data_IF_517329542332
#
_entry.id   IF_517329542332
#
_cell.length_a   1.000
_cell.length_b   1.000
_cell.length_c   1.000
_cell.angle_alpha   90.00
_cell.angle_beta   90.00
_cell.angle_gamma   90.00
#
_symmetry.space_group_name_H-M   'P 1'
#
loop_
_entity.id
_entity.type
_entity.pdbx_description
1 polymer ?
#
# COMPACT_ATOMS: atom_id res chain seq x y z
N UNK A 1 7.73 21.56 16.68
CA UNK A 1 8.72 20.92 16.01
C UNK A 1 8.40 21.29 14.55
N UNK A 2 8.60 20.90 13.92
CA UNK A 2 8.37 21.19 12.21
C UNK A 2 8.49 19.72 12.02
N UNK A 3 7.52 19.22 12.07
CA UNK A 3 7.30 17.89 10.96
C UNK A 3 7.68 17.87 9.80
N UNK A 4 9.15 17.45 9.37
CA UNK A 4 9.43 17.50 8.32
C UNK A 4 9.55 15.84 7.45
N UNK A 5 10.17 15.31 6.55
CA UNK A 5 10.47 14.10 5.98
C UNK A 5 11.41 13.53 6.15
N UNK A 6 12.49 14.15 6.31
CA UNK A 6 13.41 13.96 7.42
C UNK A 6 13.72 13.89 8.45
N UNK A 7 12.78 14.59 9.43
CA UNK A 7 12.45 14.68 10.90
C UNK A 7 11.74 13.11 10.85
N UNK A 8 11.44 12.74 10.07
CA UNK A 8 10.53 11.16 9.99
C UNK A 8 11.15 9.89 10.07
N UNK A 9 12.41 10.25 8.97
CA UNK A 9 13.85 9.24 9.11
C UNK A 9 13.49 9.15 7.84
N UNK A 10 13.68 10.00 6.63
CA UNK A 10 13.42 9.50 5.28
C UNK A 10 15.27 10.07 4.77
N UNK A 11 15.77 9.35 4.23
CA UNK A 11 16.83 9.91 3.39
C UNK A 11 16.30 10.67 2.39
N UNK A 12 17.15 11.51 2.04
CA UNK A 12 17.63 13.23 1.29
C UNK A 12 16.96 12.63 -0.11
N UNK A 13 17.35 11.51 -0.81
CA UNK A 13 16.70 11.32 -1.96
C UNK A 13 15.49 11.16 -2.60
N UNK A 14 14.39 10.72 -1.32
CA UNK A 14 13.16 10.32 -0.99
C UNK A 14 12.19 12.05 -0.86
N UNK A 15 13.04 12.72 0.07
CA UNK A 15 12.56 13.98 0.03
C UNK A 15 12.74 15.05 -1.01
N UNK A 16 13.64 14.64 -1.83
CA UNK A 16 13.88 15.40 -2.99
C UNK A 16 12.99 14.90 -4.06
N UNK A 17 12.31 14.01 -4.38
CA UNK A 17 11.42 13.17 -4.72
C UNK A 17 10.26 13.80 -4.42
N UNK A 18 9.81 13.90 -3.31
CA UNK A 18 8.51 14.31 -2.73
C UNK A 18 8.90 16.05 -3.45
N UNK A 19 9.49 17.14 -3.21
CA UNK A 19 9.93 18.36 -2.85
C UNK A 19 9.27 18.34 -4.60
N UNK A 20 9.99 17.28 -5.69
CA UNK A 20 9.38 17.25 -7.14
C UNK A 20 7.99 17.55 -7.20
N UNK A 21 7.39 16.67 -6.52
CA UNK A 21 5.66 16.48 -6.78
C UNK A 21 4.83 17.38 -5.93
N UNK A 22 5.74 18.62 -5.74
CA UNK A 22 4.73 19.64 -4.81
C UNK A 22 4.78 19.03 -3.77
N UNK A 23 5.28 18.09 -2.75
CA UNK A 23 4.91 17.55 -1.36
C UNK A 23 5.76 18.03 -0.99
N UNK A 24 5.89 19.01 0.07
CA UNK A 24 6.80 19.62 1.05
C UNK A 24 6.68 19.15 2.31
N UNK A 25 5.48 18.67 2.60
CA UNK A 25 5.20 18.51 4.43
C UNK A 25 4.42 17.22 4.19
N UNK A 26 4.57 15.90 5.96
CA UNK A 26 3.89 15.32 5.82
C UNK A 26 2.80 15.42 6.34
N UNK A 27 1.47 14.16 5.68
CA UNK A 27 -0.03 14.63 6.83
C UNK A 27 0.12 13.53 8.22
N UNK A 28 -0.97 13.91 8.51
CA UNK A 28 -1.14 13.66 10.13
C UNK A 28 -0.82 12.06 9.88
N UNK A 29 -1.77 11.38 9.13
CA UNK A 29 -1.34 9.89 8.96
C UNK A 29 0.02 9.29 8.33
N UNK A 30 0.72 10.25 8.05
CA UNK A 30 2.28 10.27 7.34
C UNK A 30 3.26 10.22 8.49
N UNK A 31 3.19 11.35 9.07
CA UNK A 31 3.61 11.83 10.49
C UNK A 31 3.47 10.35 11.66
N UNK A 32 2.39 9.76 11.88
CA UNK A 32 1.89 8.76 12.39
C UNK A 32 2.68 7.24 12.16
N UNK A 33 2.50 6.67 10.66
CA UNK A 33 2.95 5.64 10.23
C UNK A 33 4.63 5.30 10.06
N UNK A 34 5.00 6.56 9.35
CA UNK A 34 6.34 6.04 8.46
C UNK A 34 7.31 5.80 9.73
N UNK A 35 7.25 6.54 11.08
CA UNK A 35 7.75 6.04 12.39
C UNK A 35 7.86 4.78 12.65
N UNK A 36 6.93 4.55 12.94
CA UNK A 36 6.19 2.78 13.43
C UNK A 36 6.75 1.86 11.92
N UNK A 37 6.54 1.99 11.12
CA UNK A 37 6.96 1.03 9.67
C UNK A 37 8.46 0.88 9.36
N UNK A 38 8.95 2.28 9.99
CA UNK A 38 10.68 2.31 9.77
C UNK A 38 11.12 1.51 11.09
N UNK A 39 10.75 1.58 12.40
CA UNK A 39 10.94 0.91 13.28
C UNK A 39 10.50 -0.97 13.09
N UNK A 40 9.67 -1.37 11.88
CA UNK A 40 9.75 -2.91 11.89
C UNK A 40 8.36 -2.81 12.70
N UNK A 41 7.61 -2.13 13.11
CA UNK A 41 6.19 -3.23 13.73
C UNK A 41 5.38 -2.98 12.68
N UNK A 42 4.27 -3.86 13.13
CA UNK A 42 2.79 -4.01 12.01
C UNK A 42 2.04 -3.06 12.60
N UNK A 43 1.28 -2.49 11.24
CA UNK A 43 0.64 -1.16 11.53
C UNK A 43 -0.64 -1.26 10.95
N UNK A 44 -1.57 -0.40 11.70
CA UNK A 44 -3.09 -0.53 11.06
C UNK A 44 -3.09 0.66 11.09
N UNK A 45 -3.82 1.55 9.83
CA UNK A 45 -3.54 2.81 9.75
C UNK A 45 -5.02 3.32 8.79
N UNK A 46 -6.01 4.24 9.64
CA UNK A 46 -7.32 4.68 9.72
C UNK A 46 -6.95 5.92 9.10
N UNK A 47 -7.49 6.29 8.09
CA UNK A 47 -7.65 7.75 7.69
C UNK A 47 -8.40 7.76 5.94
N UNK A 48 -9.18 8.56 5.89
CA UNK A 48 -10.12 8.67 4.43
C UNK A 48 -9.22 9.18 3.43
N UNK A 49 -9.64 8.58 2.58
CA UNK A 49 -9.49 8.50 0.93
C UNK A 49 -8.44 10.12 0.87
N UNK A 50 -7.43 10.42 -0.11
CA UNK A 50 -6.83 11.71 -0.26
C UNK A 50 -6.06 12.18 0.66
N UNK A 51 -6.12 11.27 2.23
CA UNK A 51 -5.35 11.67 3.23
C UNK A 51 -3.34 11.18 3.02
N UNK A 52 -3.30 11.17 1.84
CA UNK A 52 -1.89 10.41 1.63
C UNK A 52 -1.17 9.25 2.03
N UNK A 53 -2.25 8.30 2.32
CA UNK A 53 -1.65 6.88 2.83
C UNK A 53 -0.86 6.22 1.87
N UNK A 54 -0.67 6.31 0.74
CA UNK A 54 -0.03 5.56 -0.04
C UNK A 54 1.35 5.84 -0.11
N UNK A 55 1.84 6.99 -0.23
CA UNK A 55 3.09 7.49 0.16
C UNK A 55 3.59 7.39 1.80
N UNK A 56 2.36 6.93 2.68
CA UNK A 56 2.79 6.76 3.90
C UNK A 56 3.33 5.20 4.65
N UNK A 57 3.01 4.48 3.67
CA UNK A 57 4.05 3.05 3.38
C UNK A 57 4.53 3.07 2.19
N UNK A 58 4.63 3.34 1.34
CA UNK A 58 6.07 3.49 0.05
C UNK A 58 7.55 4.42 0.66
N UNK A 59 6.79 5.22 1.01
CA UNK A 59 7.80 5.78 1.54
C UNK A 59 9.02 5.05 2.61
N UNK A 60 8.37 4.77 3.50
CA UNK A 60 9.67 3.90 4.69
C UNK A 60 9.28 2.42 4.06
N UNK A 61 8.80 1.80 2.58
CA UNK A 61 9.39 0.69 1.66
C UNK A 61 10.33 0.98 0.82
N UNK A 62 10.25 1.47 0.44
CA UNK A 62 11.42 2.48 -0.87
C UNK A 62 13.02 2.68 0.65
N UNK A 63 12.80 3.14 1.89
CA UNK A 63 13.97 3.83 2.76
C UNK A 63 14.35 2.41 3.02
N UNK A 64 13.72 1.30 3.41
CA UNK A 64 14.20 -0.28 4.31
C UNK A 64 14.78 -0.99 2.72
N UNK A 65 14.22 -0.82 1.14
CA UNK A 65 14.96 -1.63 0.66
C UNK A 65 16.47 -2.00 0.68
N UNK A 66 16.82 -3.31 0.28
CA UNK A 66 18.23 -3.81 0.41
C UNK A 66 18.21 -3.65 -1.16
N UNK A 67 18.56 -3.14 -1.93
CA UNK A 67 19.51 -2.94 -3.57
C UNK A 67 20.45 -3.73 -3.42
N UNK A 68 20.76 -4.86 -2.83
CA UNK A 68 22.27 -5.62 -2.98
C UNK A 68 21.54 -6.66 -3.50
N UNK A 69 19.70 -7.16 -2.79
CA UNK A 69 19.20 -8.30 -2.76
C UNK A 69 18.37 -8.45 -4.26
N UNK A 70 18.37 -9.30 -5.08
CA UNK A 70 17.60 -9.26 -6.23
C UNK A 70 16.76 -10.43 -5.88
N UNK A 71 15.39 -9.65 -5.78
CA UNK A 71 13.93 -10.50 -5.52
C UNK A 71 12.77 -9.36 -4.70
N UNK A 72 11.77 -10.11 -4.82
CA UNK A 72 10.57 -8.92 -4.12
C UNK A 72 10.91 -8.95 -2.90
N UNK A 73 11.21 -7.69 -2.01
CA UNK A 73 11.09 -7.77 -0.68
C UNK A 73 9.63 -6.84 -0.11
N UNK A 74 8.97 -6.13 -0.62
CA UNK A 74 7.90 -5.81 -0.29
C UNK A 74 6.64 -6.55 -1.52
N UNK A 75 5.33 -6.88 -0.75
CA UNK A 75 3.93 -6.59 -1.82
C UNK A 75 2.74 -6.13 -1.58
N UNK A 76 2.75 -5.10 -2.13
CA UNK A 76 1.22 -4.61 -1.64
C UNK A 76 0.03 -5.22 -2.38
N UNK A 77 -0.52 -5.48 -1.77
CA UNK A 77 -2.48 -6.05 -2.12
C UNK A 77 -2.91 -5.01 -2.73
N UNK A 78 -4.00 -5.23 -3.45
CA UNK A 78 -5.13 -4.50 -3.38
C UNK A 78 -6.37 -4.56 -3.94
N UNK A 79 -8.40 -4.65 -3.37
CA UNK A 79 -8.92 -4.96 -3.81
C UNK A 79 -9.37 -5.02 -5.63
N UNK A 80 -8.96 -3.77 -6.10
CA UNK A 80 -9.20 -3.79 -7.32
C UNK A 80 -8.24 -3.40 -8.13
N UNK A 81 -8.70 -3.63 -9.84
CA UNK A 81 -6.80 -3.23 -10.60
C UNK A 81 -6.74 -2.11 -10.49
N UNK A 82 -7.23 -1.34 -10.30
CA UNK A 82 -7.45 0.32 -10.65
C UNK A 82 -6.51 0.65 -9.59
N UNK A 83 -6.88 0.46 -7.92
CA UNK A 83 -5.92 0.89 -7.29
C UNK A 83 -4.48 0.67 -7.51
N UNK A 84 -4.28 -1.18 -7.67
CA UNK A 84 -2.85 -1.91 -8.27
C UNK A 84 -2.63 -0.79 -8.96
N UNK A 85 -2.83 -0.23 -10.35
CA UNK A 85 -2.33 0.34 -11.25
C UNK A 85 -2.30 1.95 -10.64
N UNK A 86 -2.91 2.70 -9.67
CA UNK A 86 -2.63 3.87 -9.10
C UNK A 86 -1.25 3.39 -8.22
N UNK A 87 -0.96 2.80 -7.29
CA UNK A 87 -0.10 2.55 -6.00
C UNK A 87 1.51 2.00 -6.99
N UNK A 88 0.98 1.40 -8.14
CA UNK A 88 1.94 1.40 -8.83
C UNK A 88 2.97 2.35 -9.79
N UNK A 89 2.11 3.14 -10.59
CA UNK A 89 2.41 4.22 -11.11
C UNK A 89 3.27 5.18 -9.70
N UNK A 90 2.55 5.51 -8.83
CA UNK A 90 3.10 6.06 -7.56
C UNK A 90 4.70 5.48 -7.25
N UNK A 91 4.38 4.20 -7.04
CA UNK A 91 5.87 3.67 -7.23
C UNK A 91 7.09 3.83 -7.77
N UNK A 92 6.45 4.15 -9.01
CA UNK A 92 6.99 3.94 -10.66
C UNK A 92 7.58 6.03 -10.38
N UNK A 93 6.98 6.55 -10.23
CA UNK A 93 7.50 7.69 -10.13
C UNK A 93 8.25 8.45 -8.75
N UNK A 94 8.35 7.22 -7.58
CA UNK A 94 9.04 7.77 -6.49
C UNK A 94 9.98 7.63 -6.73
N UNK A 95 10.56 6.16 -7.61
CA UNK A 95 11.45 5.61 -7.64
C UNK A 95 12.78 6.13 -8.79
N UNK A 96 11.59 6.94 -9.73
CA UNK A 96 12.36 7.85 -10.59
C UNK A 96 12.67 9.04 -9.91
N UNK A 97 12.12 9.72 -9.35
CA UNK A 97 12.67 11.17 -8.96
C UNK A 97 13.44 11.04 -7.80
N UNK A 98 13.34 9.83 -6.97
CA UNK A 98 14.29 9.60 -5.83
C UNK A 98 16.18 9.00 -6.60
N UNK A 99 15.58 8.14 -7.63
CA UNK A 99 17.13 7.86 -8.32
C UNK A 99 17.33 6.29 -8.16
N UNK A 100 16.07 5.84 -7.61
CA UNK A 100 16.04 3.99 -6.77
C UNK A 100 16.12 3.29 -7.54
N UNK A 101 16.93 2.13 -8.21
CA UNK A 101 16.78 1.49 -8.59
C UNK A 101 16.00 0.48 -8.40
N UNK A 102 14.74 0.46 -7.79
CA UNK A 102 14.09 -0.45 -6.98
C UNK A 102 13.37 -1.61 -8.04
N UNK A 103 12.65 -1.38 -8.88
CA UNK A 103 12.03 -2.25 -9.97
C UNK A 103 10.89 -2.46 -9.04
N UNK A 104 9.75 -2.20 -9.88
CA UNK A 104 8.29 -1.72 -9.57
C UNK A 104 7.64 -3.14 -10.77
N UNK A 105 6.86 -3.96 -10.28
CA UNK A 105 5.90 -4.93 -11.19
C UNK A 105 4.42 -4.69 -10.69
N UNK A 106 3.31 -4.30 -11.51
CA UNK A 106 2.09 -4.78 -11.73
C UNK A 106 1.58 -6.24 -12.04
N UNK A 107 0.76 -6.62 -11.26
CA UNK A 107 0.72 -8.22 -11.66
C UNK A 107 -1.03 -8.39 -11.17
N UNK A 108 -2.10 -8.19 -12.43
CA UNK A 108 -3.25 -8.27 -12.11
C UNK A 108 -4.04 -9.11 -12.90
N UNK A 109 -5.00 -9.20 -12.41
CA UNK A 109 -5.67 -10.48 -13.56
C UNK A 109 -5.95 -10.39 -14.74
N UNK A 110 -6.64 -8.99 -15.31
CA UNK A 110 -7.35 -8.32 -16.51
C UNK A 110 -5.78 -8.40 -17.11
N UNK A 111 -4.32 -8.46 -17.47
CA UNK A 111 -3.06 -8.05 -17.88
C UNK A 111 -3.37 -9.99 -18.70
N UNK A 112 -2.32 -9.71 -19.58
CA UNK A 112 -1.57 -11.01 -20.29
C UNK A 112 -0.39 -11.64 -19.30
N UNK A 113 -0.42 -12.70 -18.61
CA UNK A 113 0.19 -13.09 -18.28
C UNK A 113 1.98 -12.96 -18.64
N UNK A 114 1.85 -13.50 -19.74
CA UNK A 114 3.68 -13.36 -20.57
C UNK A 114 4.35 -12.26 -20.28
N UNK A 115 3.44 -11.05 -20.09
CA UNK A 115 4.04 -9.84 -19.92
C UNK A 115 4.66 -9.94 -18.51
N UNK A 116 3.71 -10.19 -17.96
CA UNK A 116 3.99 -10.20 -16.43
C UNK A 116 5.24 -10.69 -15.50
N UNK A 117 5.23 -12.27 -16.59
CA UNK A 117 6.26 -13.42 -16.22
C UNK A 117 7.74 -12.46 -16.76
N UNK A 118 7.90 -11.99 -18.24
CA UNK A 118 8.92 -11.09 -18.16
C UNK A 118 9.23 -10.08 -17.82
N UNK A 119 8.27 -9.22 -17.17
CA UNK A 119 8.63 -8.29 -15.60
C UNK A 119 9.32 -9.01 -14.86
N UNK A 120 8.78 -9.98 -14.07
CA UNK A 120 9.18 -10.19 -12.84
C UNK A 120 10.85 -11.37 -12.89
N UNK A 121 11.06 -11.56 -14.74
CA UNK A 121 12.92 -12.07 -14.85
C UNK A 121 13.45 -10.87 -14.50
N UNK A 122 13.56 -9.84 -14.27
CA UNK A 122 13.90 -8.46 -13.56
C UNK A 122 14.31 -8.65 -12.17
N UNK A 123 13.80 -9.80 -11.51
CA UNK A 123 13.66 -9.69 -10.29
C UNK A 123 13.23 -8.06 -9.50
N UNK A 124 12.19 -7.47 -10.12
CA UNK A 124 11.62 -6.45 -9.11
C UNK A 124 11.80 -6.56 -7.39
N UNK A 125 11.43 -5.57 -7.05
CA UNK A 125 11.98 -5.92 -5.10
C UNK A 125 10.36 -5.47 -4.94
N UNK A 126 9.92 -4.30 -5.49
CA UNK A 126 7.77 -3.92 -5.07
C UNK A 126 7.26 -5.04 -6.06
N UNK A 127 6.33 -5.59 -5.54
CA UNK A 127 5.01 -6.58 -6.24
C UNK A 127 3.85 -5.49 -6.01
N UNK A 128 3.07 -5.13 -6.83
CA UNK A 128 1.52 -4.50 -6.80
C UNK A 128 0.41 -5.45 -7.03
N UNK A 129 -0.20 -5.42 -6.63
CA UNK A 129 -1.22 -6.50 -7.68
C UNK A 129 -2.36 -6.73 -6.51
N UNK A 130 -3.81 -7.14 -7.53
CA UNK A 130 -4.77 -8.16 -6.90
C UNK A 130 -3.81 -9.39 -6.21
N UNK A 131 -4.61 -9.81 -4.85
CA UNK A 131 -4.28 -11.32 -4.16
C UNK A 131 -4.48 -12.44 -5.09
N UNK A 132 -5.30 -12.88 -5.78
CA UNK A 132 -5.42 -14.27 -6.01
C UNK A 132 -4.19 -14.02 -7.60
N UNK A 133 -3.78 -13.00 -8.09
CA UNK A 133 -2.62 -13.31 -9.23
C UNK A 133 -1.46 -13.38 -8.77
N UNK A 134 -1.13 -12.95 -7.59
CA UNK A 134 -0.07 -12.20 -6.65
C UNK A 134 0.08 -13.95 -5.89
N UNK A 135 -0.90 -14.64 -5.06
CA UNK A 135 -0.90 -15.64 -4.67
C UNK A 135 -0.32 -16.78 -5.62
N UNK A 136 -1.25 -17.01 -6.93
CA UNK A 136 -0.88 -17.72 -7.96
C UNK A 136 0.59 -17.49 -8.78
N UNK A 137 1.05 -16.49 -8.60
CA UNK A 137 2.76 -17.05 -9.27
C UNK A 137 3.68 -16.66 -7.76
N UNK A 138 3.06 -16.89 -6.78
CA UNK A 138 4.19 -17.67 -5.52
C UNK A 138 4.13 -19.14 -5.87
N UNK A 139 2.94 -19.46 -5.56
CA UNK A 139 2.57 -20.98 -5.87
C UNK A 139 3.37 -21.21 -7.14
N UNK A 140 3.48 -20.56 -8.82
CA UNK A 140 3.93 -21.07 -9.31
C UNK A 140 5.63 -21.00 -9.79
N UNK A 141 6.38 -20.53 -8.02
CA UNK A 141 7.67 -20.45 -7.79
C UNK A 141 8.21 -19.21 -8.66
N UNK A 142 7.05 -18.41 -8.91
CA UNK A 142 8.08 -17.24 -9.88
C UNK A 142 8.14 -15.81 -8.85
N UNK A 143 7.35 -15.69 -8.01
CA UNK A 143 7.92 -14.55 -6.38
C UNK A 143 8.99 -15.51 -5.48
N UNK A 144 9.64 -15.09 -5.10
CA UNK A 144 9.93 -15.83 -3.93
C UNK A 144 9.90 -15.19 -2.80
N UNK A 145 8.75 -15.75 -1.98
CA UNK A 145 8.42 -14.88 -1.06
C UNK A 145 8.78 -15.10 0.13
N UNK A 146 9.96 -15.60 0.44
CA UNK A 146 11.02 -15.88 1.93
C UNK A 146 11.79 -14.72 1.29
N UNK A 147 11.87 -14.14 0.78
CA UNK A 147 12.76 -12.74 0.97
C UNK A 147 11.78 -11.73 0.90
N UNK A 148 10.69 -11.82 0.92
CA UNK A 148 9.53 -10.76 1.44
C UNK A 148 9.44 -10.02 2.82
N UNK A 149 9.30 -8.75 2.76
CA UNK A 149 10.06 -7.89 4.66
C UNK A 149 8.87 -7.23 4.49
N UNK A 150 8.52 -6.95 3.45
CA UNK A 150 6.91 -6.26 3.89
C UNK A 150 5.64 -6.47 3.51
N UNK A 151 4.54 -6.89 3.70
CA UNK A 151 3.43 -6.83 2.66
C UNK A 151 2.24 -5.51 3.64
N UNK A 152 1.53 -5.32 2.32
CA UNK A 152 0.98 -4.10 2.70
C UNK A 152 -0.90 -4.17 2.18
N UNK A 153 -1.79 -3.88 2.81
CA UNK A 153 -3.31 -4.45 2.58
C UNK A 153 -3.31 -3.41 2.52
N UNK A 154 -3.80 -2.53 1.02
CA UNK A 154 -4.78 -1.37 0.96
C UNK A 154 -5.32 -1.62 0.70
N UNK A 155 -6.69 -0.76 1.16
CA UNK A 155 -8.09 -0.29 1.13
C UNK A 155 -8.05 -2.06 2.64
N UNK A 156 -7.96 -2.15 3.15
CA UNK A 156 -7.94 -3.73 4.04
C UNK A 156 -9.06 -3.71 4.16
N UNK A 157 -10.19 -2.98 4.53
CA UNK A 157 -11.00 -3.43 4.63
C UNK A 157 -12.09 -4.46 3.95
N UNK A 158 -12.13 -3.86 2.59
CA UNK A 158 -12.03 -4.89 1.20
C UNK A 158 -11.29 -6.58 1.94
N UNK A 159 -10.40 -6.62 1.28
CA UNK A 159 -9.52 -7.43 1.69
C UNK A 159 -9.56 -8.34 2.76
N UNK A 160 -10.16 -7.77 3.93
CA UNK A 160 -10.75 -8.74 5.04
C UNK A 160 -12.16 -9.17 4.84
N UNK A 161 -13.26 -8.75 3.48
CA UNK A 161 -14.02 -9.81 3.65
C UNK A 161 -13.80 -10.91 2.81
N UNK A 162 -14.82 -12.20 3.74
CA UNK A 162 -14.97 -13.43 2.64
C UNK A 162 -14.23 -13.60 1.89
N UNK A 163 -14.17 -13.13 0.60
CA UNK A 163 -14.18 -13.27 -0.59
C UNK A 163 -12.51 -13.10 -0.85
N UNK A 164 -11.83 -12.85 0.40
CA UNK A 164 -10.34 -12.57 -0.23
C UNK A 164 -10.02 -13.11 0.99
N UNK A 165 -10.05 -12.75 2.03
CA UNK A 165 -9.23 -12.72 3.38
C UNK A 165 -8.95 -14.15 3.47
N UNK A 166 -9.20 -15.41 3.02
CA UNK A 166 -8.38 -16.82 2.86
C UNK A 166 -6.91 -16.59 1.75
N UNK A 167 -7.23 -16.45 0.68
CA UNK A 167 -6.22 -15.66 -0.26
C UNK A 167 -5.13 -14.75 0.48
N UNK A 168 -5.08 -14.06 0.94
CA UNK A 168 -4.62 -12.67 2.06
C UNK A 168 -4.13 -13.54 2.58
N UNK A 169 -4.59 -14.41 3.91
CA UNK A 169 -3.80 -15.37 4.98
C UNK A 169 -3.02 -16.04 4.15
N UNK A 170 -3.30 -16.93 3.16
CA UNK A 170 -2.47 -17.44 2.30
C UNK A 170 -1.12 -16.85 1.57
N UNK A 171 -1.15 -15.49 1.17
CA UNK A 171 0.01 -15.31 0.68
C UNK A 171 0.74 -14.98 1.87
N UNK A 172 0.43 -14.41 3.62
CA UNK A 172 1.36 -13.83 4.75
C UNK A 172 1.57 -15.65 4.90
N UNK A 173 1.12 -16.20 4.56
CA UNK A 173 1.95 -17.89 4.90
C UNK A 173 2.52 -18.67 4.38
N UNK A 174 3.21 -17.96 2.85
CA UNK A 174 4.23 -17.96 2.45
C UNK A 174 5.59 -17.37 2.72
N UNK A 175 5.07 -16.18 3.59
CA UNK A 175 6.63 -15.70 3.47
C UNK A 175 7.31 -15.54 4.90
N UNK A 176 8.08 -15.38 5.26
CA UNK A 176 8.84 -15.72 6.45
C UNK A 176 7.48 -14.88 8.22
N UNK A 177 8.51 -15.19 9.59
CA UNK A 177 7.38 -14.98 10.11
C UNK A 177 8.04 -13.45 10.77
N UNK A 178 9.51 -12.98 10.19
CA UNK A 178 10.04 -11.70 10.79
C UNK A 178 9.63 -10.53 9.50
N UNK A 179 8.65 -11.00 8.55
CA UNK A 179 7.72 -9.67 7.33
C UNK A 179 7.13 -8.97 8.87
N UNK A 180 6.96 -7.90 7.98
CA UNK A 180 5.83 -7.01 8.98
C UNK A 180 4.85 -6.73 7.67
N UNK A 181 3.63 -6.49 8.66
CA UNK A 181 2.60 -6.22 7.68
C UNK A 181 1.88 -4.89 8.58
N UNK A 182 1.63 -3.96 6.96
CA UNK A 182 0.90 -2.94 7.12
C UNK A 182 -0.67 -2.68 6.50
N UNK A 183 -1.61 -2.68 7.57
CA UNK A 183 -2.47 -2.48 6.82
C UNK A 183 -3.06 -1.02 6.51
N UNK A 184 -3.95 -0.75 5.61
CA UNK A 184 -4.25 0.61 5.72
C UNK A 184 -5.84 0.81 5.00
N UNK A 185 -6.85 1.23 6.18
CA UNK A 185 -8.61 1.34 5.45
C UNK A 185 -8.95 2.45 5.56
N UNK A 186 -10.07 3.07 5.20
CA UNK A 186 -10.66 4.47 5.43
C UNK A 186 -11.59 4.16 6.56
N UNK A 187 -11.79 2.77 6.92
CA UNK A 187 -12.63 2.30 7.57
C UNK A 187 -12.38 0.79 7.92
N UNK A 188 -12.41 0.50 9.36
CA UNK A 188 -11.96 -0.63 9.76
C UNK A 188 -13.13 -1.39 10.81
N UNK A 189 -14.26 -2.30 10.04
CA UNK A 189 -14.46 -3.36 11.12
C UNK A 189 -14.60 -3.71 12.29
N UNK A 190 -15.05 -3.80 13.30
CA UNK A 190 -14.48 -4.69 14.48
C UNK A 190 -14.27 -5.96 13.89
N UNK A 191 -14.88 -6.44 13.36
CA UNK A 191 -14.44 -7.87 12.26
C UNK A 191 -13.00 -7.71 11.73
N UNK A 192 -13.37 -7.30 10.63
CA UNK A 192 -11.89 -6.83 9.48
C UNK A 192 -10.88 -6.61 10.32
N UNK A 193 -10.79 -5.70 11.32
CA UNK A 193 -9.93 -5.62 12.54
C UNK A 193 -9.09 -6.81 13.58
N UNK A 194 -10.33 -7.37 13.70
CA UNK A 194 -9.79 -8.94 14.46
C UNK A 194 -9.61 -10.16 13.23
N UNK A 195 -9.78 -10.02 12.31
CA UNK A 195 -9.11 -11.12 11.08
C UNK A 195 -7.57 -10.01 10.78
N UNK A 196 -7.76 -8.93 10.32
CA UNK A 196 -6.45 -8.67 10.64
C UNK A 196 -5.27 -8.43 11.55
N UNK A 197 -5.73 -8.48 12.88
CA UNK A 197 -4.90 -8.45 13.95
C UNK A 197 -4.52 -10.03 14.53
N UNK A 198 -5.75 -10.90 14.03
CA UNK A 198 -5.00 -12.62 13.82
C UNK A 198 -3.68 -12.79 13.04
N UNK A 199 -3.40 -11.96 12.33
CA UNK A 199 -2.16 -12.53 11.21
C UNK A 199 -1.02 -11.54 11.39
N UNK A 200 -0.88 -10.44 11.89
CA UNK A 200 -0.05 -9.53 12.87
C UNK A 200 1.11 -9.91 13.91
N UNK A 201 1.44 -9.35 14.40
CA UNK A 201 2.46 -9.49 15.39
C UNK A 201 1.48 -8.91 16.54
N UNK A 202 1.78 -9.33 17.89
CA UNK A 202 1.22 -9.20 18.96
C UNK A 202 1.64 -7.70 19.48
N UNK A 203 2.92 -7.07 18.83
CA UNK A 203 3.05 -5.53 19.37
C UNK A 203 2.34 -4.21 18.11
N UNK A 204 1.82 -4.94 17.09
CA UNK A 204 1.12 -4.19 16.27
C UNK A 204 0.58 -3.00 16.78
N UNK A 205 0.74 -1.80 15.98
CA UNK A 205 -0.45 -0.66 16.30
C UNK A 205 -0.97 -0.46 15.26
N UNK A 206 -2.43 0.67 16.38
CA UNK A 206 -3.16 0.82 15.35
C UNK A 206 -3.07 2.47 15.62
N UNK A 207 -3.03 2.73 14.01
CA UNK A 207 -3.22 4.50 14.21
C UNK A 207 -4.15 5.26 13.53
N UNK A 208 -4.55 6.03 13.93
CA UNK A 208 -5.90 7.06 13.11
C UNK A 208 -5.54 8.08 13.25
N UNK A 209 -5.45 9.02 11.63
CA UNK A 209 -5.47 10.26 11.83
C UNK A 209 -7.29 11.05 11.42
N UNK A 210 -7.46 11.63 12.57
CA UNK A 210 -8.47 12.78 12.14
C UNK A 210 -8.02 13.11 10.99
N UNK A 211 -9.56 12.95 10.32
CA UNK A 211 -9.59 14.40 9.03
C UNK A 211 -9.80 15.14 9.16
N UNK A 212 -9.01 16.23 9.72
CA UNK A 212 -9.57 17.95 10.24
C UNK A 212 -10.82 17.72 8.98
N UNK A 213 -11.92 17.84 9.19
CA UNK A 213 -12.81 17.80 8.58
C UNK A 213 -13.68 18.73 7.53
N UNK A 214 -12.14 18.91 6.94
CA UNK A 214 -12.40 19.87 5.53
C UNK A 214 -12.86 18.90 4.36
N UNK A 215 -14.32 19.11 4.07
CA UNK A 215 -14.92 18.88 2.45
C UNK A 215 -13.91 20.04 2.12
N UNK A 216 -13.46 19.32 1.16
CA UNK A 216 -12.14 20.39 0.45
C UNK A 216 -13.08 21.70 -0.67
N UNK A 217 -12.79 22.57 0.39
CA UNK A 217 -13.66 23.88 -0.04
C UNK A 217 -13.22 24.09 -1.44
N UNK A 218 -14.57 23.98 -1.81
CA UNK A 218 -15.00 24.11 -3.20
C UNK A 218 -15.76 22.60 -4.09
N UNK A 219 -15.91 21.80 -2.91
CA UNK A 219 -17.02 20.42 -3.37
C UNK A 219 -18.46 21.11 -3.10
N UNK A 220 -19.36 20.94 -4.17
CA UNK A 220 -20.58 21.80 -3.90
C UNK A 220 -21.59 20.63 -4.24
N UNK A 221 -22.39 19.71 -3.19
CA UNK A 221 -23.39 19.08 -3.15
C UNK A 221 -24.75 19.09 -3.76
N UNK A 222 -24.73 18.65 -4.94
CA UNK A 222 -26.06 19.01 -5.68
C UNK A 222 -26.83 18.11 -5.07
N UNK A 223 -28.02 17.86 -5.33
CA UNK A 223 -29.20 16.97 -5.46
C UNK A 223 -30.91 17.00 -6.45
N UNK A 224 -30.90 16.82 -7.30
CA UNK A 224 -31.84 16.41 -8.33
C UNK A 224 -33.20 16.02 -7.61
N UNK A 225 -34.20 16.38 -7.52
CA UNK A 225 -35.42 15.56 -6.96
C UNK A 225 -36.05 15.06 -8.11
N UNK A 226 -36.39 14.29 -8.79
CA UNK A 226 -36.79 13.75 -9.82
C UNK A 226 -37.90 12.43 -9.48
N UNK A 227 -38.99 12.56 -10.43
CA UNK A 227 -40.20 11.56 -9.93
C UNK A 227 -39.68 10.21 -10.65
N UNK A 228 -40.23 9.63 -9.86
CA UNK A 228 -39.43 7.66 -10.34
C UNK A 228 -39.29 7.50 -11.77
N UNK A 229 -39.38 7.88 -12.41
CA UNK A 229 -39.80 7.64 -14.20
C UNK A 229 -39.25 8.69 -14.82
N UNK A 230 -38.27 9.66 -14.46
CA UNK A 230 -37.94 10.53 -15.35
C UNK A 230 -36.17 10.46 -14.97
N UNK A 231 -35.83 9.67 -14.89
CA UNK A 231 -34.16 9.54 -14.12
C UNK A 231 -32.92 8.99 -15.43
N UNK A 232 -33.67 9.27 -16.47
CA UNK A 232 -32.88 8.56 -17.63
C UNK A 232 -33.54 9.12 -18.72
N UNK A 233 -33.63 10.26 -18.93
CA UNK A 233 -33.70 11.14 -19.83
C UNK A 233 -32.56 12.08 -20.30
#
# INVERSE_FOLDING_TARGET
MEHTFEALGLRAALVTALAEQGITAPTEIQQKMIPEILSGKDVIGRSETGSGKTLAYLLPIFEKLDLSIRGTQAIILTPTHELAAQVYHQAELLQENAGIAAGCVLLIGAAGIGRQLEKLKAKPRIVVGSVGRILDLIRKKKIQAHLVRTIVLDEGDRLMDDGNVEDVAAVIKTTLKERQIVLLSASVSGEAKAKAAAMMKADAVDLEAKSGGIVPKGIHHYYILSAHREKFA
#
